data_IF_103276455440
#
_entry.id   IF_103276455440
#
_cell.length_a   1.000
_cell.length_b   1.000
_cell.length_c   1.000
_cell.angle_alpha   90.00
_cell.angle_beta   90.00
_cell.angle_gamma   90.00
#
_symmetry.space_group_name_H-M   'P 1'
#
loop_
_entity.id
_entity.type
_entity.pdbx_description
1 polymer ?
#
# COMPACT_ATOMS: atom_id res chain seq x y z
N UNK A 1 -6.59 4.81 -29.41
CA UNK A 1 -6.56 3.32 -28.91
C UNK A 1 -5.67 2.84 -28.01
N UNK A 2 -5.85 2.92 -26.82
CA UNK A 2 -4.75 2.29 -25.62
C UNK A 2 -5.76 1.64 -24.55
N UNK A 3 -5.50 -0.01 -25.23
CA UNK A 3 -5.81 -0.97 -23.96
C UNK A 3 -5.31 -1.38 -23.24
N UNK A 4 -5.86 -1.16 -21.97
CA UNK A 4 -5.14 -1.52 -20.22
C UNK A 4 -4.02 -2.72 -21.11
N UNK A 5 -3.21 -3.17 -20.51
CA UNK A 5 -2.18 -4.46 -20.76
C UNK A 5 -3.11 -5.22 -20.05
N UNK A 6 -4.01 -4.92 -19.29
CA UNK A 6 -4.94 -6.61 -18.40
C UNK A 6 -6.05 -6.64 -19.62
N UNK A 7 -5.99 -5.98 -20.50
CA UNK A 7 -7.06 -6.46 -21.47
C UNK A 7 -7.02 -6.64 -22.85
N UNK A 8 -5.35 -7.53 -22.90
CA UNK A 8 -4.84 -8.25 -23.58
C UNK A 8 -5.65 -9.56 -23.80
N UNK A 9 -5.84 -9.94 -25.05
CA UNK A 9 -6.81 -11.50 -25.02
C UNK A 9 -5.75 -11.90 -26.14
N UNK A 10 -5.22 -13.12 -26.01
CA UNK A 10 -5.07 -13.96 -27.03
C UNK A 10 -5.91 -15.14 -27.84
N UNK A 11 -6.29 -15.34 -28.80
CA UNK A 11 -7.02 -16.16 -29.30
C UNK A 11 -5.90 -16.94 -30.05
N UNK A 12 -6.31 -18.29 -30.05
CA UNK A 12 -5.90 -19.24 -30.75
C UNK A 12 -6.71 -20.16 -31.32
N UNK A 13 -6.48 -20.84 -32.68
CA UNK A 13 -7.41 -21.80 -33.56
C UNK A 13 -6.46 -22.89 -33.76
N UNK A 14 -7.13 -23.87 -33.56
CA UNK A 14 -5.86 -25.29 -34.70
C UNK A 14 -6.80 -25.00 -36.52
N UNK A 15 -5.50 -25.02 -37.15
CA UNK A 15 -5.92 -25.17 -38.44
C UNK A 15 -5.87 -26.59 -39.35
N UNK A 16 -5.92 -27.54 -38.67
CA UNK A 16 -6.30 -28.71 -38.82
C UNK A 16 -7.45 -29.30 -39.13
N UNK A 17 -8.66 -28.30 -39.35
CA UNK A 17 -9.78 -28.62 -40.00
C UNK A 17 -10.61 -27.77 -40.43
N UNK A 18 -9.81 -27.65 -41.83
CA UNK A 18 -10.86 -26.89 -42.79
C UNK A 18 -11.96 -27.70 -43.24
N UNK A 19 -13.05 -28.00 -43.02
CA UNK A 19 -13.95 -28.16 -43.10
C UNK A 19 -15.14 -27.44 -41.91
N UNK A 20 -15.78 -26.68 -42.68
CA UNK A 20 -17.54 -26.07 -42.91
C UNK A 20 -17.67 -25.82 -41.79
N UNK A 21 -17.45 -26.15 -40.30
CA UNK A 21 -18.50 -26.42 -39.15
C UNK A 21 -17.99 -25.75 -37.97
N UNK A 22 -16.51 -25.12 -37.79
CA UNK A 22 -15.22 -24.96 -36.71
C UNK A 22 -15.76 -23.33 -36.13
N UNK A 23 -16.46 -22.08 -36.34
CA UNK A 23 -16.44 -21.42 -35.51
C UNK A 23 -16.74 -21.62 -34.05
N UNK A 24 -16.43 -22.54 -33.39
CA UNK A 24 -16.79 -23.01 -31.91
C UNK A 24 -15.66 -23.48 -31.52
N UNK A 25 -14.40 -23.51 -31.64
CA UNK A 25 -13.18 -24.37 -31.07
C UNK A 25 -12.09 -22.89 -30.65
N UNK A 26 -11.92 -21.60 -30.44
CA UNK A 26 -10.88 -20.59 -30.00
C UNK A 26 -10.76 -20.66 -28.82
N UNK A 27 -9.31 -21.34 -28.35
CA UNK A 27 -8.74 -20.53 -27.23
C UNK A 27 -9.06 -19.88 -26.90
N UNK A 28 -9.45 -18.33 -25.96
CA UNK A 28 -9.43 -17.76 -25.34
C UNK A 28 -8.30 -17.59 -23.90
N UNK A 29 -7.17 -16.99 -24.06
CA UNK A 29 -6.20 -16.85 -22.84
C UNK A 29 -6.13 -15.44 -22.42
N UNK A 30 -6.50 -14.72 -21.26
CA UNK A 30 -6.27 -13.09 -20.72
C UNK A 30 -4.70 -12.75 -20.47
N UNK A 31 -4.14 -13.02 -21.59
CA UNK A 31 -2.35 -13.11 -21.47
C UNK A 31 -2.27 -11.59 -20.44
N UNK A 32 -3.08 -10.58 -21.18
CA UNK A 32 -3.17 -8.92 -20.09
C UNK A 32 -2.55 -9.60 -18.41
N UNK A 33 -3.91 -10.48 -17.90
CA UNK A 33 -4.04 -10.17 -17.01
C UNK A 33 -3.32 -11.53 -16.22
N UNK A 34 -2.98 -12.37 -16.85
CA UNK A 34 -1.59 -13.39 -16.48
C UNK A 34 -0.21 -12.95 -16.24
N UNK A 35 -0.21 -11.71 -17.15
CA UNK A 35 1.67 -11.01 -16.63
C UNK A 35 1.45 -9.79 -15.55
N UNK A 36 -0.02 -9.44 -15.37
CA UNK A 36 -0.20 -8.68 -14.17
C UNK A 36 -0.11 -9.34 -13.14
N UNK A 37 -0.32 -11.19 -13.03
CA UNK A 37 -0.32 -11.48 -12.01
C UNK A 37 0.89 -12.04 -11.82
N UNK A 38 1.80 -12.20 -12.82
CA UNK A 38 3.21 -12.75 -12.85
C UNK A 38 3.95 -11.57 -12.19
N UNK A 39 3.49 -10.31 -12.14
CA UNK A 39 4.39 -8.73 -11.69
C UNK A 39 4.48 -8.83 -10.64
N UNK A 40 2.60 -9.27 -10.24
CA UNK A 40 2.37 -9.10 -8.81
C UNK A 40 3.11 -10.49 -7.33
N UNK A 41 3.89 -11.49 -8.67
CA UNK A 41 4.50 -12.73 -7.25
C UNK A 41 6.07 -12.22 -7.16
N UNK A 42 6.12 -11.13 -7.75
CA UNK A 42 7.68 -10.10 -7.64
C UNK A 42 7.92 -9.53 -6.11
N UNK A 43 8.08 -9.82 -5.22
CA UNK A 43 8.01 -8.76 -3.99
C UNK A 43 8.87 -7.85 -3.88
N UNK A 44 8.12 -6.31 -3.29
CA UNK A 44 9.30 -5.53 -3.34
C UNK A 44 9.89 -5.33 -2.10
N UNK A 45 10.82 -4.52 -1.97
CA UNK A 45 11.58 -4.64 -0.31
C UNK A 45 11.29 -2.92 -0.73
N UNK A 46 10.39 -2.06 0.31
CA UNK A 46 9.94 -1.15 0.56
C UNK A 46 11.26 -0.31 1.20
N UNK A 47 11.75 -0.36 2.53
CA UNK A 47 12.45 0.36 3.24
C UNK A 47 12.87 -0.83 4.20
N UNK A 48 14.50 -0.23 4.54
CA UNK A 48 14.91 -0.75 5.65
C UNK A 48 15.24 0.13 7.04
N UNK A 49 15.25 0.06 8.42
CA UNK A 49 15.04 0.26 9.52
C UNK A 49 16.72 0.41 10.22
N UNK A 50 17.37 0.97 9.59
CA UNK A 50 19.13 1.06 10.57
C UNK A 50 19.52 2.02 10.87
N UNK A 51 20.06 2.08 12.05
CA UNK A 51 21.09 3.81 12.67
C UNK A 51 19.96 4.38 13.25
N UNK A 52 18.54 3.93 13.56
CA UNK A 52 17.56 4.99 14.29
C UNK A 52 16.67 4.97 12.66
N UNK A 53 17.13 5.11 11.69
CA UNK A 53 16.65 5.67 10.30
C UNK A 53 15.58 5.17 9.89
N UNK A 54 14.23 5.36 9.42
CA UNK A 54 13.70 4.83 8.44
C UNK A 54 14.25 4.94 6.80
N UNK A 55 14.78 4.36 6.16
CA UNK A 55 15.50 4.51 4.95
C UNK A 55 14.72 3.99 3.88
N UNK A 56 13.69 4.43 3.09
CA UNK A 56 13.67 3.89 1.72
C UNK A 56 14.24 3.42 0.73
N UNK A 57 13.76 2.67 -0.08
CA UNK A 57 14.56 1.57 -1.17
C UNK A 57 14.07 2.47 -2.63
N UNK A 58 14.84 2.92 -3.35
CA UNK A 58 14.52 2.79 -4.69
C UNK A 58 14.19 1.65 -5.09
N UNK A 59 12.86 1.14 -5.94
CA UNK A 59 12.34 -0.20 -6.34
C UNK A 59 13.05 -0.82 -6.12
N UNK A 60 13.22 -1.08 -4.58
CA UNK A 60 13.29 -2.40 -4.10
C UNK A 60 15.30 -2.65 -3.82
N UNK A 61 15.95 -1.38 -3.97
CA UNK A 61 17.12 -1.60 -4.07
C UNK A 61 18.07 -0.19 -2.98
N UNK A 62 18.73 -0.27 -2.21
CA UNK A 62 18.78 0.50 -1.79
C UNK A 62 20.24 1.12 -2.31
N UNK A 63 20.12 2.65 -2.81
CA UNK A 63 20.83 3.45 -3.47
C UNK A 63 21.27 4.88 -2.03
N UNK A 64 22.66 4.93 -2.05
CA UNK A 64 23.10 5.78 -1.20
C UNK A 64 22.97 7.21 -1.36
N UNK A 65 22.96 7.80 -3.06
CA UNK A 65 22.64 9.03 -3.40
C UNK A 65 21.18 9.40 -3.58
N UNK A 66 20.62 8.27 -3.53
CA UNK A 66 19.29 8.61 -3.00
C UNK A 66 18.67 8.89 -1.83
N UNK A 67 19.29 8.08 -0.69
CA UNK A 67 19.01 8.34 0.36
C UNK A 67 19.73 9.48 0.97
N UNK A 68 20.80 9.92 0.19
CA UNK A 68 21.29 11.59 0.52
C UNK A 68 20.04 12.29 0.19
N UNK A 69 19.45 12.62 -1.56
CA UNK A 69 18.83 12.81 -1.98
C UNK A 69 17.39 13.47 -0.98
N UNK A 70 16.86 12.33 0.19
CA UNK A 70 16.12 12.44 0.56
C UNK A 70 16.21 13.22 2.16
N UNK A 71 17.37 13.52 2.89
CA UNK A 71 17.74 14.07 3.64
C UNK A 71 17.63 15.46 3.30
N UNK A 72 16.92 16.28 4.71
CA UNK A 72 16.23 17.37 4.92
C UNK A 72 15.47 18.10 3.47
N UNK A 73 14.55 17.09 3.14
CA UNK A 73 13.83 17.15 2.30
C UNK A 73 11.86 17.24 3.26
N UNK A 74 11.40 17.84 2.66
CA UNK A 74 9.99 18.41 3.34
C UNK A 74 9.02 17.06 2.96
N UNK A 75 8.17 16.67 3.17
CA UNK A 75 7.07 15.71 3.29
C UNK A 75 6.60 15.46 1.87
N UNK A 76 6.27 16.44 0.67
CA UNK A 76 5.74 16.85 -0.20
C UNK A 76 6.95 16.49 -1.58
N UNK A 77 7.98 16.57 -1.36
CA UNK A 77 9.38 16.50 -1.78
C UNK A 77 9.85 14.76 -2.06
N UNK A 78 9.75 14.62 -0.35
CA UNK A 78 10.05 12.94 -0.28
C UNK A 78 8.58 11.90 -1.54
N UNK A 79 7.62 12.22 -1.09
CA UNK A 79 6.46 11.22 -1.65
C UNK A 79 6.71 11.86 -3.34
N UNK A 80 7.07 12.58 -4.33
CA UNK A 80 7.42 13.04 -5.06
C UNK A 80 8.94 12.16 -5.78
N UNK A 81 10.10 11.71 -4.87
CA UNK A 81 10.43 11.10 -4.93
C UNK A 81 11.14 9.81 -5.23
N UNK A 82 9.44 9.40 -3.74
CA UNK A 82 9.37 7.88 -3.82
C UNK A 82 9.39 7.01 -4.72
N UNK A 83 9.64 6.35 -5.14
CA UNK A 83 9.65 5.14 -6.18
C UNK A 83 9.71 3.56 -5.96
N UNK A 84 8.16 3.07 -5.69
CA UNK A 84 7.81 1.64 -5.60
C UNK A 84 7.71 1.34 -7.16
N UNK A 85 8.45 1.18 -8.01
CA UNK A 85 9.34 0.12 -9.42
C UNK A 85 7.83 -0.08 -9.98
N UNK A 86 7.71 -1.21 -10.42
CA UNK A 86 6.96 -2.12 -11.56
C UNK A 86 5.65 -1.61 -10.24
N UNK A 87 5.67 -1.97 -8.92
CA UNK A 87 4.06 -1.67 -8.10
C UNK A 87 3.40 0.07 -8.55
N UNK A 88 3.78 0.93 -8.89
CA UNK A 88 3.66 2.33 -9.35
C UNK A 88 2.45 2.07 -10.89
N UNK A 89 2.96 1.92 -11.95
CA UNK A 89 1.97 1.27 -12.96
C UNK A 89 0.83 0.47 -12.93
N UNK A 90 1.27 -0.44 -12.03
CA UNK A 90 -0.08 -1.81 -11.25
C UNK A 90 -1.03 -0.73 -11.16
N UNK A 91 -0.84 0.13 -9.81
CA UNK A 91 -2.04 0.37 -8.70
C UNK A 91 -2.14 2.17 -9.57
N UNK A 92 -1.41 2.65 -10.40
CA UNK A 92 -2.02 3.46 -10.94
C UNK A 92 -2.33 4.05 -12.40
N UNK A 93 -2.34 2.59 -12.79
CA UNK A 93 -2.94 2.23 -14.00
C UNK A 93 -3.65 1.11 -14.73
N UNK A 94 -2.86 0.35 -14.08
CA UNK A 94 -3.44 -1.18 -14.59
C UNK A 94 -4.76 -2.01 -13.92
N UNK A 95 -4.70 -1.54 -12.68
CA UNK A 95 -5.77 -1.52 -11.41
C UNK A 95 -6.04 -0.77 -10.81
N UNK A 96 -5.71 0.48 -11.62
CA UNK A 96 -6.24 2.01 -10.52
C UNK A 96 -7.69 1.39 -9.62
N UNK A 97 -8.85 0.94 -10.60
CA UNK A 97 -10.23 1.22 -10.51
C UNK A 97 -10.69 -0.14 -9.25
N UNK A 98 -9.67 -0.84 -9.07
CA UNK A 98 -10.03 -1.76 -7.86
C UNK A 98 -9.55 -1.24 -6.67
N UNK A 99 -10.58 -1.51 -5.92
CA UNK A 99 -10.51 -1.29 -4.38
C UNK A 99 -9.39 -2.25 -3.82
N UNK A 100 -8.59 -1.72 -2.86
CA UNK A 100 -7.68 -2.19 -1.90
C UNK A 100 -8.13 -2.83 -0.39
N UNK A 101 -7.29 -3.54 -0.48
CA UNK A 101 -7.32 -4.57 0.99
C UNK A 101 -5.55 -4.75 1.70
N UNK A 102 -5.47 -4.12 2.82
CA UNK A 102 -4.03 -4.27 3.35
C UNK A 102 -4.05 -5.26 4.42
N UNK A 103 -3.03 -6.38 4.55
CA UNK A 103 -2.96 -7.38 5.18
C UNK A 103 -1.32 -6.85 5.54
N UNK A 104 -0.65 -6.50 7.14
CA UNK A 104 0.21 -6.71 7.35
C UNK A 104 0.71 -7.94 8.42
N UNK A 105 2.24 -8.31 8.59
CA UNK A 105 2.26 -9.22 9.84
C UNK A 105 3.43 -8.57 10.75
N UNK A 106 3.47 -9.19 11.90
CA UNK A 106 4.41 -8.72 13.21
C UNK A 106 4.87 -8.92 13.75
N UNK A 107 5.50 -9.68 14.61
CA UNK A 107 5.66 -10.53 15.55
C UNK A 107 7.75 -10.80 15.43
N UNK A 108 7.45 -11.63 16.56
CA UNK A 108 9.44 -11.95 16.90
C UNK A 108 9.55 -12.76 15.37
N UNK A 109 11.08 -12.74 15.53
CA UNK A 109 12.05 -12.89 14.53
C UNK A 109 11.78 -14.92 14.94
N UNK A 110 11.69 -15.09 13.23
CA UNK A 110 11.42 -16.56 12.65
C UNK A 110 10.14 -17.11 13.51
N UNK A 111 9.42 -16.57 13.70
CA UNK A 111 8.15 -17.23 14.38
C UNK A 111 7.24 -17.55 12.95
N UNK A 112 7.80 -17.68 11.90
CA UNK A 112 6.75 -18.14 10.85
C UNK A 112 5.62 -16.72 10.10
N UNK A 113 6.11 -16.06 10.16
CA UNK A 113 5.47 -14.47 9.52
C UNK A 113 5.06 -14.93 7.94
N UNK A 114 6.05 -14.91 7.41
CA UNK A 114 6.57 -14.43 5.95
C UNK A 114 5.57 -16.17 5.61
N UNK A 115 6.24 -16.86 5.82
CA UNK A 115 4.99 -18.35 5.65
C UNK A 115 3.67 -18.10 5.93
N UNK A 116 3.38 -17.81 6.92
CA UNK A 116 1.66 -17.39 7.26
C UNK A 116 1.27 -16.11 5.78
N UNK A 117 1.55 -15.34 5.92
CA UNK A 117 1.48 -14.38 4.53
C UNK A 117 1.35 -15.23 3.28
N UNK A 118 2.65 -15.67 3.24
CA UNK A 118 2.16 -16.78 2.05
C UNK A 118 1.18 -17.99 1.55
N UNK A 119 0.43 -18.34 2.67
CA UNK A 119 -0.65 -19.08 2.78
C UNK A 119 -1.71 -18.54 2.82
N UNK A 120 -1.69 -17.49 3.47
CA UNK A 120 -3.20 -16.46 3.42
C UNK A 120 -3.45 -15.69 2.24
N UNK A 121 -2.42 -15.10 1.55
CA UNK A 121 -2.39 -14.05 0.86
C UNK A 121 -1.80 -14.36 -0.75
N UNK A 122 -1.53 -15.69 -1.07
CA UNK A 122 -0.67 -16.54 -1.85
C UNK A 122 0.34 -15.83 -2.57
N UNK A 123 1.58 -15.09 -1.28
CA UNK A 123 2.68 -14.35 -1.73
C UNK A 123 3.87 -15.33 -1.69
N UNK A 124 4.95 -14.49 -2.16
CA UNK A 124 6.11 -15.54 -1.93
C UNK A 124 7.24 -14.61 -1.53
N UNK A 125 6.78 -14.45 -0.27
CA UNK A 125 8.42 -14.00 0.44
C UNK A 125 8.60 -14.85 1.14
N UNK A 126 9.94 -15.12 1.20
CA UNK A 126 11.48 -15.47 1.62
C UNK A 126 11.13 -16.00 2.61
N UNK A 127 10.66 -17.28 2.79
CA UNK A 127 10.40 -18.41 3.95
C UNK A 127 11.72 -18.98 4.34
N UNK A 128 12.17 -17.94 5.09
CA UNK A 128 14.07 -18.36 5.65
C UNK A 128 14.07 -18.78 7.11
N UNK A 129 14.67 -19.76 7.60
CA UNK A 129 14.57 -20.04 8.95
C UNK A 129 16.41 -19.36 9.52
N UNK A 130 16.74 -19.02 8.52
CA UNK A 130 18.46 -18.28 8.57
C UNK A 130 18.72 -17.11 8.37
N UNK A 131 17.79 -16.52 7.64
CA UNK A 131 17.84 -15.18 7.09
C UNK A 131 16.15 -14.49 7.31
N UNK A 132 16.64 -13.09 8.48
CA UNK A 132 15.12 -12.51 8.71
C UNK A 132 14.62 -11.57 7.81
N UNK A 133 13.98 -11.62 7.17
CA UNK A 133 13.17 -10.25 6.06
C UNK A 133 13.53 -9.19 7.12
N UNK A 134 14.48 -8.50 6.10
CA UNK A 134 15.10 -7.42 6.65
C UNK A 134 14.22 -6.18 6.07
N UNK A 135 13.82 -5.07 6.95
CA UNK A 135 12.77 -4.22 6.69
C UNK A 135 11.59 -4.37 6.55
N UNK A 136 11.02 -3.80 5.40
CA UNK A 136 9.53 -3.68 5.06
C UNK A 136 9.23 -4.34 3.69
N UNK A 137 8.45 -5.35 3.53
CA UNK A 137 8.47 -5.81 1.77
C UNK A 137 6.70 -5.74 1.99
N UNK A 138 6.60 -5.95 0.43
CA UNK A 138 5.42 -5.39 -0.21
C UNK A 138 4.94 -6.73 -1.16
N UNK A 139 4.22 -7.11 -1.33
CA UNK A 139 3.58 -8.02 -2.18
C UNK A 139 1.69 -8.02 -2.50
N UNK A 140 1.50 -7.73 -3.75
CA UNK A 140 0.38 -7.62 -3.96
C UNK A 140 -0.39 -8.97 -4.70
N UNK A 141 -1.93 -9.70 -4.52
CA UNK A 141 -2.64 -10.46 -4.91
C UNK A 141 -3.48 -10.31 -5.39
N UNK A 142 -3.55 -10.05 -6.65
CA UNK A 142 -5.06 -9.14 -7.52
C UNK A 142 -6.06 -10.63 -7.21
N UNK A 143 -7.12 -10.20 -6.81
CA UNK A 143 -8.73 -10.69 -7.28
C UNK A 143 -9.49 -10.23 -8.01
N UNK A 144 -10.52 -11.57 -7.82
CA UNK A 144 -11.43 -10.45 -9.09
C UNK A 144 -12.23 -9.36 -8.37
N UNK A 145 -12.53 -8.95 -7.19
CA UNK A 145 -13.10 -8.33 -6.60
C UNK A 145 -12.11 -6.62 -5.92
N UNK A 146 -11.33 -7.16 -5.39
CA UNK A 146 -10.30 -6.09 -4.79
C UNK A 146 -8.44 -6.70 -5.15
N UNK A 147 -7.47 -5.87 -5.01
CA UNK A 147 -6.23 -6.32 -4.35
C UNK A 147 -5.67 -6.47 -3.32
N UNK A 148 -5.48 -7.37 -2.70
CA UNK A 148 -4.74 -8.20 -1.55
C UNK A 148 -3.47 -7.37 -1.51
N UNK A 149 -3.30 -6.58 -0.68
CA UNK A 149 -1.59 -5.78 -0.87
C UNK A 149 -1.00 -6.39 0.93
N UNK A 150 0.10 -7.28 0.90
CA UNK A 150 0.10 -8.08 1.94
C UNK A 150 1.97 -7.43 2.18
N UNK A 151 1.55 -6.44 3.35
CA UNK A 151 3.28 -6.28 4.09
C UNK A 151 3.90 -6.60 5.13
N UNK A 152 4.47 -7.60 4.78
CA UNK A 152 5.95 -8.55 5.46
C UNK A 152 6.80 -7.66 6.18
N UNK A 153 6.70 -7.45 7.71
CA UNK A 153 7.33 -6.77 8.33
C UNK A 153 8.22 -7.71 9.19
N UNK A 154 9.97 -7.29 9.09
CA UNK A 154 10.56 -7.61 9.94
C UNK A 154 10.18 -8.34 11.45
N UNK A 155 11.24 -9.24 11.80
CA UNK A 155 10.58 -9.45 13.24
C UNK A 155 10.89 -8.50 14.48
N UNK A 156 10.41 -8.08 15.56
CA UNK A 156 11.07 -7.40 16.39
C UNK A 156 11.78 -7.80 17.21
N UNK A 157 12.68 -7.43 17.88
CA UNK A 157 13.63 -7.94 18.94
C UNK A 157 14.60 -8.50 18.24
N UNK A 158 15.36 -8.24 17.18
CA UNK A 158 16.47 -8.96 16.58
C UNK A 158 17.55 -8.26 17.86
N UNK A 159 18.29 -9.58 17.53
CA UNK A 159 19.65 -8.24 18.85
C UNK A 159 20.70 -7.66 18.22
N UNK A 160 20.20 -7.03 17.01
CA UNK A 160 20.91 -6.17 16.21
C UNK A 160 19.99 -5.17 16.05
N UNK A 161 18.97 -4.76 16.90
CA UNK A 161 17.95 -3.52 17.01
C UNK A 161 17.77 -3.06 18.16
N UNK A 162 17.53 -1.66 17.62
CA UNK A 162 17.01 -0.49 18.55
C UNK A 162 15.24 -0.43 19.39
N UNK A 163 15.28 -0.40 20.02
CA UNK A 163 13.46 0.49 20.49
C UNK A 163 13.46 0.91 19.73
N UNK A 164 13.91 1.80 18.80
CA UNK A 164 13.49 2.82 17.98
C UNK A 164 13.25 2.65 16.59
N UNK A 165 14.23 1.47 16.22
CA UNK A 165 13.48 1.22 14.69
C UNK A 165 12.51 0.11 15.01
N UNK A 166 12.42 -0.75 16.36
CA UNK A 166 11.22 -1.36 16.20
C UNK A 166 9.92 -0.38 16.48
N UNK A 167 10.21 0.69 16.89
CA UNK A 167 9.01 1.62 17.18
C UNK A 167 8.79 2.13 15.38
N UNK A 168 9.65 2.49 14.41
CA UNK A 168 9.92 2.78 13.33
C UNK A 168 8.90 1.97 12.44
N UNK A 169 8.76 0.59 12.26
CA UNK A 169 8.40 -0.34 12.07
C UNK A 169 6.66 -1.37 12.61
N UNK A 170 6.56 -0.27 13.91
CA UNK A 170 5.18 -0.26 14.03
C UNK A 170 4.70 0.82 13.79
N UNK A 171 4.89 1.64 13.31
CA UNK A 171 4.17 2.70 13.14
C UNK A 171 3.71 2.82 11.44
N UNK A 172 4.80 2.48 10.47
CA UNK A 172 4.24 1.98 9.07
C UNK A 172 2.90 0.80 8.80
N UNK A 173 1.98 0.82 9.99
CA UNK A 173 1.03 -0.44 9.96
C UNK A 173 -0.37 -0.76 9.20
N UNK A 174 -0.76 -1.72 8.82
CA UNK A 174 -1.81 -1.99 9.12
C UNK A 174 -1.97 -3.56 9.18
N UNK A 175 -2.50 -3.82 10.50
CA UNK A 175 -2.94 -5.18 11.49
C UNK A 175 -1.63 -6.43 10.62
N UNK A 176 -1.11 -7.17 12.11
CA UNK A 176 -1.75 -8.39 12.35
C UNK A 176 -0.46 -9.07 13.39
N UNK A 177 -1.00 -9.86 14.36
CA UNK A 177 0.12 -9.97 15.34
C UNK A 177 0.81 -11.66 15.43
N UNK A 178 1.64 -12.16 15.38
CA UNK A 178 2.00 -13.62 15.92
C UNK A 178 3.52 -13.57 16.93
N UNK A 179 2.91 -13.89 18.46
CA UNK A 179 4.04 -13.83 19.47
C UNK A 179 3.28 -14.66 20.65
N UNK A 180 4.52 -14.96 21.40
CA UNK A 180 4.14 -15.85 22.78
C UNK A 180 4.90 -14.49 23.56
N UNK A 181 5.84 -13.51 23.57
CA UNK A 181 5.80 -12.88 24.18
C UNK A 181 5.64 -11.23 24.34
N UNK A 182 4.32 -11.64 24.56
CA UNK A 182 3.32 -10.64 24.37
C UNK A 182 2.78 -9.49 25.04
N UNK A 183 3.61 -9.55 26.14
CA UNK A 183 4.23 -8.11 27.11
C UNK A 183 5.12 -7.06 26.81
N UNK A 184 5.64 -7.46 25.76
CA UNK A 184 7.23 -6.93 25.58
C UNK A 184 6.42 -6.31 24.11
N UNK A 185 5.73 -7.01 23.17
CA UNK A 185 5.17 -6.51 21.68
C UNK A 185 4.21 -5.42 22.10
N UNK A 186 3.50 -5.40 23.74
CA UNK A 186 2.51 -4.16 24.08
C UNK A 186 3.36 -2.78 24.40
N UNK A 187 4.49 -2.92 24.85
CA UNK A 187 5.32 -1.89 25.12
C UNK A 187 5.81 -1.07 23.86
N UNK A 188 6.01 -1.72 22.71
CA UNK A 188 6.21 -1.36 21.59
C UNK A 188 5.07 -0.76 21.13
N UNK A 189 4.07 -1.17 21.21
CA UNK A 189 2.70 -0.87 20.62
C UNK A 189 2.30 0.23 21.19
N UNK A 190 2.26 0.42 22.65
CA UNK A 190 2.03 1.60 23.70
C UNK A 190 2.75 2.57 23.47
N UNK A 191 3.67 2.76 23.09
CA UNK A 191 4.86 3.86 22.50
C UNK A 191 4.62 4.54 21.65
N UNK A 192 4.36 3.41 20.59
CA UNK A 192 4.20 4.25 18.77
C UNK A 192 2.27 4.38 18.59
N UNK A 193 1.54 4.64 19.89
CA UNK A 193 0.18 4.76 19.92
C UNK A 193 0.36 6.14 20.87
N UNK A 194 1.03 6.12 21.85
CA UNK A 194 1.34 8.21 22.14
C UNK A 194 1.79 8.65 21.36
N UNK A 195 2.85 8.77 19.86
CA UNK A 195 3.49 9.23 19.17
C UNK A 195 2.37 9.83 18.14
N UNK A 196 1.16 8.63 17.79
CA UNK A 196 0.02 8.56 16.55
C UNK A 196 -1.16 9.52 17.47
N UNK A 197 -1.29 10.13 17.05
CA UNK A 197 -3.18 10.86 17.05
C UNK A 197 -3.88 10.09 16.68
N UNK A 198 -5.08 9.42 17.15
CA UNK A 198 -5.79 8.64 15.84
C UNK A 198 -7.03 9.32 15.27
N UNK A 199 -7.14 11.13 16.27
CA UNK A 199 -8.06 11.79 15.86
C UNK A 199 -7.65 12.61 14.74
N UNK A 200 -6.25 12.34 14.00
CA UNK A 200 -5.73 13.78 13.72
C UNK A 200 -5.56 12.53 12.50
N UNK A 201 -5.27 10.97 12.35
CA UNK A 201 -4.87 10.56 11.61
C UNK A 201 -5.81 9.33 11.03
N UNK A 202 -7.42 9.93 11.04
CA UNK A 202 -8.60 8.79 11.14
C UNK A 202 -8.44 7.72 10.28
N UNK A 203 -7.70 7.56 8.82
CA UNK A 203 -7.52 6.99 7.70
C UNK A 203 -6.70 6.06 8.30
N UNK A 204 -5.74 6.40 8.75
CA UNK A 204 -4.55 5.13 9.17
C UNK A 204 -4.27 4.09 10.22
N UNK A 205 -5.51 4.10 11.45
CA UNK A 205 -6.17 3.59 12.47
C UNK A 205 -7.14 2.92 12.61
N UNK A 206 -7.68 2.41 11.66
CA UNK A 206 -8.98 1.70 11.38
C UNK A 206 -8.61 0.24 11.00
N UNK A 207 -7.80 -0.43 12.01
CA UNK A 207 -7.72 -1.39 11.74
C UNK A 207 -8.05 -2.94 12.62
N UNK A 208 -8.47 -4.20 12.31
CA UNK A 208 -8.72 -5.17 13.17
C UNK A 208 -7.41 -6.05 13.58
N UNK A 209 -7.26 -5.72 15.10
CA UNK A 209 -6.19 -6.67 15.11
C UNK A 209 -6.78 -7.70 15.33
N UNK A 210 -5.86 -9.04 14.37
CA UNK A 210 -5.67 -10.13 14.93
C UNK A 210 -4.02 -10.99 15.25
N UNK A 211 -4.71 -11.64 16.77
CA UNK A 211 -3.92 -12.39 17.12
C UNK A 211 -3.44 -13.46 16.79
N UNK A 212 -2.51 -14.45 16.65
CA UNK A 212 -2.44 -15.33 16.03
C UNK A 212 -1.60 -16.26 17.09
N UNK A 213 -2.53 -17.52 18.05
CA UNK A 213 -1.32 -18.08 18.59
C UNK A 213 -0.97 -19.57 18.30
N UNK A 214 0.27 -19.97 17.84
CA UNK A 214 0.48 -20.95 17.04
C UNK A 214 0.50 -22.06 17.82
N UNK A 215 0.21 -23.61 17.24
CA UNK A 215 1.04 -24.77 18.03
C UNK A 215 -0.10 -24.89 18.93
N UNK A 216 -1.49 -24.66 18.66
CA UNK A 216 -1.92 -24.95 19.87
C UNK A 216 -3.51 -26.25 19.58
N UNK A 217 -2.78 -26.85 21.01
CA UNK A 217 -4.17 -28.28 20.65
C UNK A 217 -5.07 -27.97 20.53
N UNK A 218 -6.47 -29.00 20.61
CA UNK A 218 -7.67 -29.19 20.41
C UNK A 218 -8.14 -28.93 21.95
N UNK A 219 -7.12 -29.29 23.11
CA UNK A 219 -7.64 -29.22 24.10
C UNK A 219 -7.80 -28.01 24.53
N UNK A 220 -6.74 -27.27 24.59
CA UNK A 220 -5.99 -26.09 25.19
C UNK A 220 -6.51 -24.50 24.43
N UNK A 221 -7.38 -25.01 22.83
CA UNK A 221 -7.70 -23.65 22.60
C UNK A 221 -8.62 -23.04 23.47
N UNK A 222 -9.51 -22.88 24.06
CA UNK A 222 -10.37 -22.23 24.85
C UNK A 222 -9.55 -21.61 25.96
N UNK A 223 -8.78 -22.52 26.47
CA UNK A 223 -8.44 -22.04 27.82
C UNK A 223 -6.77 -21.03 27.65
N UNK A 224 -6.67 -20.89 26.60
CA UNK A 224 -5.22 -20.39 25.56
C UNK A 224 -6.36 -19.29 25.29
N UNK A 225 -7.09 -18.91 24.78
CA UNK A 225 -8.35 -17.92 24.31
C UNK A 225 -8.55 -17.08 25.74
N UNK A 226 -8.86 -17.48 26.24
CA UNK A 226 -9.33 -17.27 27.91
C UNK A 226 -7.82 -16.28 28.57
N UNK A 227 -7.29 -17.00 28.35
CA UNK A 227 -6.00 -17.07 29.39
C UNK A 227 -5.14 -15.85 29.03
N UNK A 228 -5.22 -15.01 27.17
CA UNK A 228 -4.65 -13.91 26.59
C UNK A 228 -5.32 -13.00 27.11
N UNK A 229 -7.46 -13.20 26.62
CA UNK A 229 -8.14 -12.42 27.47
C UNK A 229 -8.02 -11.53 28.88
N UNK A 230 -7.43 -12.81 29.72
CA UNK A 230 -7.38 -11.96 31.10
C UNK A 230 -6.16 -11.27 31.42
N UNK A 231 -4.88 -11.59 30.72
CA UNK A 231 -3.78 -10.80 30.15
C UNK A 231 -4.05 -9.29 29.58
N UNK A 232 -4.62 -8.80 28.70
CA UNK A 232 -5.46 -7.86 28.14
C UNK A 232 -5.43 -7.04 28.97
N UNK A 233 -6.85 -7.65 30.11
CA UNK A 233 -7.68 -7.10 31.09
C UNK A 233 -6.69 -5.90 31.79
N UNK A 234 -6.05 -6.37 32.49
CA UNK A 234 -5.15 -4.66 33.07
C UNK A 234 -4.75 -3.76 32.27
N UNK A 235 -4.56 -4.23 31.11
CA UNK A 235 -3.34 -3.37 30.18
C UNK A 235 -4.66 -2.01 29.94
N UNK A 236 -5.66 -2.50 29.48
CA UNK A 236 -7.26 -2.17 28.83
C UNK A 236 -7.36 -1.37 30.48
N UNK A 237 -7.64 -1.36 31.49
CA UNK A 237 -7.79 -1.06 32.84
C UNK A 237 -6.81 0.07 33.07
N UNK A 238 -6.03 -0.16 32.77
CA UNK A 238 -4.70 0.88 33.53
C UNK A 238 -4.80 2.26 32.39
N UNK A 239 -4.77 1.82 31.06
CA UNK A 239 -4.56 3.19 30.03
C UNK A 239 -5.43 3.45 29.54
N UNK A 240 -6.84 2.65 29.93
CA UNK A 240 -8.67 3.23 29.46
C UNK A 240 -8.37 3.44 28.49
N UNK A 241 -9.30 4.48 27.78
CA UNK A 241 -9.31 4.84 26.61
C UNK A 241 -8.03 4.85 25.13
N UNK A 242 -6.81 5.20 26.54
CA UNK A 242 -5.52 5.90 25.84
C UNK A 242 -4.25 4.61 25.29
N UNK A 243 -5.80 3.02 25.81
CA UNK A 243 -4.62 1.78 25.36
C UNK A 243 -4.60 1.79 23.96
N UNK A 244 -3.54 1.29 23.24
CA UNK A 244 -3.19 1.11 22.06
C UNK A 244 -4.41 0.14 21.07
N UNK A 245 -5.65 -0.42 21.55
CA UNK A 245 -6.04 -1.31 21.03
C UNK A 245 -7.15 -0.45 20.75
N UNK A 246 -7.64 0.44 21.86
CA UNK A 246 -9.05 1.53 21.46
C UNK A 246 -8.53 2.31 20.53
N UNK A 247 -6.90 2.95 20.75
CA UNK A 247 -6.87 4.28 19.66
C UNK A 247 -6.16 3.61 18.20
N UNK A 248 -5.80 2.60 17.77
CA UNK A 248 -5.22 1.94 16.55
C UNK A 248 -5.93 0.84 15.65
N UNK A 249 -6.58 0.17 16.78
CA UNK A 249 -8.07 -0.73 16.37
C UNK A 249 -9.01 -0.29 16.79
N UNK A 250 -9.68 1.01 17.22
CA UNK A 250 -10.71 0.96 17.53
C UNK A 250 -11.88 -0.60 18.25
N UNK A 251 -10.74 -0.63 18.75
CA UNK A 251 -11.54 -1.95 20.18
C UNK A 251 -11.55 -3.03 19.14
N UNK A 252 -11.12 -3.00 18.24
CA UNK A 252 -11.63 -4.43 17.16
C UNK A 252 -10.24 -5.61 17.26
N UNK A 253 -10.36 -6.23 18.34
CA UNK A 253 -9.24 -7.23 18.40
C UNK A 253 -10.10 -8.54 18.62
N UNK A 254 -8.71 -9.92 17.71
CA UNK A 254 -9.45 -11.69 17.53
C UNK A 254 -7.98 -12.27 18.21
N UNK A 255 -8.30 -13.09 18.80
CA UNK A 255 -7.59 -14.05 18.91
C UNK A 255 -8.05 -15.18 18.82
N UNK A 256 -6.89 -15.65 17.88
CA UNK A 256 -6.85 -16.89 17.19
C UNK A 256 -6.31 -17.91 17.53
N UNK A 257 -6.16 -18.68 17.92
CA UNK A 257 -5.59 -20.20 18.44
C UNK A 257 -5.64 -21.20 17.23
N UNK A 258 -4.31 -21.55 16.47
CA UNK A 258 -3.44 -22.02 15.44
C UNK A 258 -3.70 -23.39 15.75
N UNK A 259 -4.32 -23.86 15.07
CA UNK A 259 -3.52 -25.93 15.28
C UNK A 259 -2.39 -25.99 15.12
N UNK A 260 -2.02 -26.94 15.43
CA UNK A 260 -0.63 -27.99 15.02
C UNK A 260 -0.55 -27.76 13.62
N UNK A 261 0.58 -27.69 12.78
CA UNK A 261 0.70 -27.96 11.46
C UNK A 261 0.49 -28.94 10.71
N UNK A 262 0.22 -30.22 11.34
CA UNK A 262 0.15 -31.86 11.12
C UNK A 262 -1.35 -31.88 11.44
N UNK A 263 -2.25 -31.08 11.76
CA UNK A 263 -3.55 -30.90 12.25
C UNK A 263 -4.55 -30.37 10.54
N UNK A 264 -5.12 -31.52 10.20
CA UNK A 264 -6.44 -30.73 9.15
C UNK A 264 -6.87 -29.83 8.89
N UNK A 265 -6.92 -29.04 10.56
CA UNK A 265 -7.02 -28.25 10.82
C UNK A 265 -6.67 -27.14 10.49
N UNK A 266 -5.50 -27.20 10.14
CA UNK A 266 -4.69 -25.98 10.32
C UNK A 266 -4.66 -25.33 8.96
N UNK A 267 -4.82 -25.51 7.59
CA UNK A 267 -5.24 -25.24 6.64
C UNK A 267 -6.32 -24.81 6.18
N UNK A 268 -7.79 -25.25 7.02
CA UNK A 268 -9.02 -24.80 6.61
C UNK A 268 -8.97 -23.70 7.41
N UNK A 269 -8.63 -23.23 8.68
CA UNK A 269 -8.45 -21.74 8.86
C UNK A 269 -8.32 -20.70 8.28
N UNK A 270 -7.30 -20.85 7.76
CA UNK A 270 -7.16 -19.91 6.16
C UNK A 270 -8.33 -19.46 5.69
N UNK A 271 -9.01 -20.32 5.35
CA UNK A 271 -10.23 -20.26 4.41
C UNK A 271 -11.09 -19.54 5.57
N UNK A 272 -11.21 -19.86 6.47
CA UNK A 272 -12.20 -19.07 7.43
C UNK A 272 -11.70 -17.83 7.53
N UNK A 273 -10.76 -17.44 7.57
CA UNK A 273 -9.86 -15.85 7.99
C UNK A 273 -10.16 -15.07 6.57
N UNK A 274 -9.69 -15.75 5.54
CA UNK A 274 -10.22 -15.07 4.45
C UNK A 274 -12.08 -14.75 3.93
N UNK A 275 -12.72 -15.67 4.69
CA UNK A 275 -14.08 -15.80 4.56
C UNK A 275 -14.56 -14.19 5.98
N UNK A 276 -13.26 -13.91 6.50
CA UNK A 276 -14.00 -12.76 7.29
C UNK A 276 -13.20 -11.72 6.93
N UNK A 277 -12.27 -11.75 6.35
CA UNK A 277 -11.29 -10.78 5.70
C UNK A 277 -12.47 -10.06 4.50
N UNK A 278 -12.75 -10.87 3.82
CA UNK A 278 -13.97 -10.44 2.32
C UNK A 278 -15.16 -9.83 3.02
N UNK A 279 -15.74 -10.16 4.37
CA UNK A 279 -17.07 -9.15 5.30
C UNK A 279 -15.98 -8.05 5.65
N UNK A 280 -14.87 -7.31 5.58
CA UNK A 280 -14.63 -6.29 6.14
C UNK A 280 -14.37 -4.79 5.23
N UNK A 281 -14.94 -3.96 5.36
CA UNK A 281 -14.98 -2.91 4.46
C UNK A 281 -13.37 -3.01 3.36
N UNK A 282 -13.31 -2.29 2.33
CA UNK A 282 -12.54 -2.34 2.01
C UNK A 282 -11.07 -1.33 2.65
N UNK A 283 -9.79 -1.07 2.21
CA UNK A 283 -9.05 -0.09 3.03
C UNK A 283 -8.83 0.59 2.19
N UNK A 284 -8.62 0.69 1.01
CA UNK A 284 -8.80 2.31 -0.13
C UNK A 284 -9.96 1.67 -1.13
N UNK A 285 -9.72 3.00 -2.07
CA UNK A 285 -11.08 2.69 -2.87
C UNK A 285 -10.47 2.28 -4.11
N UNK A 286 -8.92 2.91 -4.48
CA UNK A 286 -8.68 2.49 -5.19
C UNK A 286 -7.14 2.01 -5.37
N UNK A 287 -6.25 1.78 -6.28
CA UNK A 287 -5.06 1.24 -5.93
C UNK A 287 -4.21 2.69 -6.29
N UNK A 288 -4.85 3.65 -6.61
CA UNK A 288 -3.50 5.13 -6.68
C UNK A 288 -4.00 5.72 -5.26
N UNK A 289 -4.90 5.79 -4.70
CA UNK A 289 -5.65 5.98 -3.59
C UNK A 289 -4.60 5.57 -2.36
N UNK A 290 -4.64 4.24 -2.36
CA UNK A 290 -3.51 3.21 -1.72
C UNK A 290 -2.22 3.93 -2.05
N UNK A 291 -1.49 3.66 -3.05
CA UNK A 291 -0.10 4.11 -3.49
C UNK A 291 0.32 5.33 -2.96
N UNK A 292 -0.85 6.38 -2.98
CA UNK A 292 -0.77 7.97 -2.12
C UNK A 292 -1.09 7.86 -0.87
N UNK A 293 -1.07 7.29 -0.36
CA UNK A 293 -1.13 7.20 1.32
C UNK A 293 -0.10 6.12 1.49
N UNK A 294 0.27 5.39 0.99
CA UNK A 294 1.49 4.44 1.48
C UNK A 294 2.69 5.24 1.01
N UNK A 295 2.97 5.75 -0.08
CA UNK A 295 4.30 7.22 -0.33
C UNK A 295 3.91 8.57 0.88
N UNK A 296 2.91 8.64 1.27
CA UNK A 296 2.77 9.75 2.31
C UNK A 296 3.32 9.01 3.60
N UNK A 297 3.01 7.65 4.09
CA UNK A 297 2.98 7.69 5.22
C UNK A 297 4.53 7.09 5.19
N UNK A 298 5.31 6.73 4.21
CA UNK A 298 6.74 6.61 3.87
C UNK A 298 7.21 7.42 4.58
N UNK A 299 6.84 8.60 3.82
CA UNK A 299 7.70 10.60 3.86
C UNK A 299 7.63 10.58 5.56
N UNK A 300 6.42 10.85 6.09
CA UNK A 300 5.72 11.28 7.38
C UNK A 300 6.95 10.07 8.15
N UNK A 301 6.78 8.89 7.91
CA UNK A 301 8.28 8.19 8.84
C UNK A 301 9.79 8.20 8.89
N UNK A 302 10.01 8.74 7.44
CA UNK A 302 11.57 8.77 6.82
C UNK A 302 11.66 10.75 7.69
N UNK A 303 10.48 11.42 7.61
CA UNK A 303 11.04 12.93 8.70
C UNK A 303 10.40 13.00 9.76
N UNK A 304 9.92 11.61 10.65
CA UNK A 304 8.88 12.20 12.13
C UNK A 304 8.12 12.72 11.95
N UNK A 305 7.42 13.34 10.90
CA UNK A 305 6.33 14.52 11.01
C UNK A 305 5.16 13.40 11.60
N UNK A 306 4.83 13.71 12.52
CA UNK A 306 3.47 13.22 13.19
C UNK A 306 2.40 13.46 12.71
N UNK A 307 2.25 15.09 12.23
CA UNK A 307 1.22 15.74 11.62
C UNK A 307 -0.13 15.14 11.46
N UNK A 308 -1.39 16.07 10.64
CA UNK A 308 -2.05 15.14 10.21
C UNK A 308 -1.57 15.20 8.72
N UNK A 309 -2.03 13.60 8.42
CA UNK A 309 -1.90 12.93 7.45
C UNK A 309 -3.01 13.75 5.93
N UNK A 310 -3.78 14.02 6.21
CA UNK A 310 -5.08 14.92 5.36
C UNK A 310 -4.56 15.96 5.02
N UNK A 311 -3.60 16.82 6.30
CA UNK A 311 -2.93 18.11 5.26
C UNK A 311 -2.13 17.92 4.96
N UNK A 312 -0.88 16.89 5.14
CA UNK A 312 0.15 16.92 4.03
C UNK A 312 -0.08 16.61 2.51
N UNK A 313 -1.31 15.19 2.90
CA UNK A 313 -2.18 14.96 1.13
C UNK A 313 -2.57 16.34 0.53
N UNK A 314 -3.18 16.86 1.58
CA UNK A 314 -4.08 18.30 1.17
C UNK A 314 -2.98 19.38 0.24
N UNK A 315 -1.77 19.48 1.20
CA UNK A 315 -0.73 20.41 0.27
C UNK A 315 0.16 19.74 -0.67
N UNK A 316 0.21 18.55 -1.10
CA UNK A 316 0.81 17.80 -1.85
C UNK A 316 0.00 17.78 -3.34
N UNK A 317 -1.44 17.87 -2.71
CA UNK A 317 -2.04 17.69 -4.06
C UNK A 317 -2.48 19.43 -4.46
N UNK A 318 -2.26 19.93 -3.50
CA UNK A 318 -2.18 21.41 -3.95
C UNK A 318 -0.97 21.90 -4.82
N UNK A 319 0.14 20.99 -4.61
CA UNK A 319 1.39 21.50 -5.28
C UNK A 319 1.64 20.89 -6.64
N UNK A 320 1.14 19.79 -6.75
CA UNK A 320 0.61 18.98 -7.94
C UNK A 320 -0.20 19.50 -9.01
N UNK A 321 -1.42 20.23 -8.65
CA UNK A 321 -2.20 20.77 -9.40
C UNK A 321 -1.52 22.00 -9.64
N UNK A 322 -0.90 22.87 -9.14
CA UNK A 322 -0.28 24.01 -9.55
C UNK A 322 0.67 23.71 -10.63
N UNK A 323 1.21 22.98 -10.19
CA UNK A 323 2.55 22.69 -11.42
C UNK A 323 2.05 21.67 -12.58
N UNK A 324 0.82 21.25 -12.58
CA UNK A 324 0.21 20.64 -14.06
C UNK A 324 -0.95 21.30 -14.35
N UNK A 325 -1.25 22.35 -13.57
CA UNK A 325 -2.14 23.32 -14.35
C UNK A 325 -2.03 24.06 -15.53
N UNK A 326 -1.01 24.79 -15.36
CA UNK A 326 -0.91 24.88 -17.06
C UNK A 326 -0.67 24.16 -18.29
N UNK A 327 0.06 22.95 -18.02
CA UNK A 327 -0.15 22.08 -19.13
C UNK A 327 -1.46 21.31 -19.30
N UNK A 328 -2.53 21.00 -18.41
CA UNK A 328 -4.03 20.69 -18.14
C UNK A 328 -4.21 21.82 -18.97
N UNK A 329 -4.28 22.89 -18.79
CA UNK A 329 -5.17 24.23 -19.10
C UNK A 329 -4.75 24.36 -21.36
N UNK A 330 -3.49 24.52 -21.27
CA UNK A 330 -2.63 24.67 -22.11
C UNK A 330 -3.35 23.42 -23.40
N UNK A 331 -2.91 22.27 -23.15
CA UNK A 331 -3.14 20.98 -24.03
C UNK A 331 -4.33 19.79 -23.69
N UNK A 332 -5.27 19.89 -22.67
CA UNK A 332 -6.42 19.31 -22.27
C UNK A 332 -5.85 17.78 -21.75
N UNK A 333 -3.95 17.84 -21.44
CA UNK A 333 -3.41 16.71 -21.27
C UNK A 333 -2.23 17.24 -20.06
N UNK A 334 -1.65 16.41 -19.35
CA UNK A 334 -0.16 16.63 -18.24
C UNK A 334 0.76 16.14 -19.52
N UNK A 335 2.06 16.34 -18.72
CA UNK A 335 3.60 15.55 -19.10
C UNK A 335 3.26 13.71 -19.41
N UNK A 336 1.77 13.71 -18.35
CA UNK A 336 2.42 12.43 -17.77
C UNK A 336 1.37 11.36 -18.85
N UNK A 337 0.51 12.53 -19.25
CA UNK A 337 -0.92 11.57 -20.65
C UNK A 337 -2.15 12.20 -20.41
N UNK A 338 -2.98 11.14 -20.30
CA UNK A 338 -4.41 11.99 -19.95
C UNK A 338 -4.87 12.56 -18.78
N UNK A 339 -5.59 13.53 -18.55
CA UNK A 339 -5.79 14.22 -17.58
C UNK A 339 -6.49 12.88 -16.54
N UNK A 340 -6.11 12.68 -15.08
CA UNK A 340 -5.87 11.65 -14.22
C UNK A 340 -7.13 12.47 -12.86
N UNK A 341 -7.62 11.88 -12.24
CA UNK A 341 -8.17 12.48 -10.98
C UNK A 341 -6.83 12.28 -9.91
N UNK A 342 -6.63 13.59 -9.21
CA UNK A 342 -4.60 13.46 -8.45
C UNK A 342 -5.39 12.29 -7.46
N UNK A 343 -6.78 12.00 -6.57
CA UNK A 343 -6.70 11.15 -5.64
C UNK A 343 -6.64 9.53 -6.15
N UNK A 344 -7.31 9.37 -7.13
CA UNK A 344 -7.67 7.81 -7.78
C UNK A 344 -6.82 7.35 -8.69
N UNK A 345 -5.93 7.84 -9.25
CA UNK A 345 -5.41 7.83 -10.88
C UNK A 345 -5.97 7.63 -11.76
N UNK A 346 -7.82 7.95 -11.79
CA UNK A 346 -8.87 7.35 -12.58
C UNK A 346 -8.77 8.55 -13.56
N UNK A 347 -8.55 8.00 -14.76
CA UNK A 347 -8.59 8.69 -16.62
C UNK A 347 -10.02 9.28 -16.08
N UNK A 348 -9.51 10.63 -16.54
CA UNK A 348 -10.90 12.00 -16.74
C UNK A 348 -11.06 11.68 -18.13
N UNK A 349 -12.73 11.56 -18.46
CA UNK A 349 -13.49 11.26 -19.77
C UNK A 349 -13.50 13.01 -20.13
N UNK A 350 -12.60 12.80 -21.07
CA UNK A 350 -12.36 14.27 -21.74
C UNK A 350 -13.22 14.21 -23.31
N UNK A 351 -14.09 15.14 -23.10
CA UNK A 351 -14.81 15.07 -24.54
C UNK A 351 -13.49 14.86 -26.38
N UNK A 352 -13.80 14.48 -26.88
CA UNK A 352 -12.76 14.50 -28.08
C UNK A 352 -12.96 15.92 -28.77
N UNK A 353 -13.97 16.49 -28.42
CA UNK A 353 -13.89 18.23 -29.02
C UNK A 353 -13.42 19.10 -27.66
N UNK A 354 -11.95 18.68 -27.15
CA UNK A 354 -11.82 20.21 -26.38
C UNK A 354 -10.96 20.86 -27.21
N UNK A 355 -11.17 22.03 -27.84
CA UNK A 355 -10.37 23.04 -28.13
C UNK A 355 -9.23 23.38 -27.51
N UNK A 356 -7.90 23.92 -28.09
CA UNK A 356 -6.95 23.44 -27.43
C UNK A 356 -6.95 25.64 -26.80
N UNK A 357 -7.43 25.20 -25.61
CA UNK A 357 -6.91 26.50 -24.96
C UNK A 357 -5.88 27.37 -25.03
N UNK A 358 -5.18 27.71 -25.64
CA UNK A 358 -4.24 28.36 -25.68
C UNK A 358 -3.74 29.35 -24.54
N UNK A 359 -3.31 28.98 -23.64
CA UNK A 359 -3.22 29.92 -22.48
C UNK A 359 -1.67 30.40 -22.91
N UNK A 360 -1.49 31.93 -23.39
CA UNK A 360 0.22 32.24 -23.39
C UNK A 360 0.90 32.57 -22.14
N UNK A 361 2.10 31.43 -22.15
CA UNK A 361 3.09 31.26 -21.11
C UNK A 361 3.71 33.07 -21.08
N UNK A 362 3.04 33.23 -19.58
CA UNK A 362 3.39 34.55 -18.87
C UNK A 362 4.36 34.30 -18.33
N UNK A 363 5.42 33.84 -19.13
CA UNK A 363 6.70 33.70 -17.93
C UNK A 363 7.26 34.78 -17.20
N UNK A 364 7.09 35.41 -16.35
CA UNK A 364 7.75 37.02 -15.78
C UNK A 364 8.74 37.50 -15.64
N UNK A 365 9.35 37.55 -16.73
CA UNK A 365 10.60 37.82 -17.64
C UNK A 365 10.43 38.85 -18.31
N UNK A 366 8.98 39.18 -18.63
CA UNK A 366 9.04 40.46 -19.56
C UNK A 366 7.76 40.94 -19.37
N UNK A 367 7.13 41.35 -18.80
CA UNK A 367 5.60 41.97 -18.57
C UNK A 367 5.36 43.17 -20.01
N UNK A 368 6.46 43.72 -20.67
CA UNK A 368 6.28 44.53 -21.83
C UNK A 368 6.17 43.60 -22.89
N UNK A 369 6.70 42.46 -23.24
CA UNK A 369 6.89 41.69 -24.32
C UNK A 369 5.37 40.56 -24.37
N UNK A 370 5.04 40.49 -23.13
CA UNK A 370 3.80 39.52 -23.07
C UNK A 370 2.84 40.72 -23.36
N UNK A 371 3.03 41.64 -22.86
CA UNK A 371 1.84 42.68 -22.92
C UNK A 371 1.77 42.78 -24.84
N UNK A 372 2.75 43.13 -25.51
CA UNK A 372 2.04 43.11 -27.11
C UNK A 372 1.98 41.49 -27.57
N UNK A 373 2.31 40.33 -27.00
CA UNK A 373 1.90 39.16 -27.68
C UNK A 373 0.17 38.85 -27.30
N UNK A 374 -0.03 39.22 -26.08
CA UNK A 374 -1.54 39.19 -25.69
C UNK A 374 -2.06 40.54 -26.78
N UNK A 375 -2.05 41.34 -26.98
CA UNK A 375 -2.48 42.49 -27.91
C UNK A 375 -2.26 42.00 -28.98
N UNK A 376 -1.25 41.07 -29.89
CA UNK A 376 -1.50 40.48 -30.81
C UNK A 376 -2.55 39.47 -31.21
N UNK A 377 -2.54 38.71 -30.05
CA UNK A 377 -3.25 37.59 -30.06
C UNK A 377 -4.95 38.01 -29.99
N UNK A 378 -5.01 39.35 -29.36
CA UNK A 378 -6.65 39.91 -29.22
C UNK A 378 -6.85 40.65 -30.97
N UNK A 379 -5.64 41.25 -31.25
CA UNK A 379 -5.94 41.60 -33.23
C UNK A 379 -6.37 40.01 -33.70
N UNK A 380 -5.88 38.79 -33.66
CA UNK A 380 -6.38 37.73 -34.54
C UNK A 380 -7.81 37.11 -34.25
N UNK A 381 -8.18 37.57 -33.06
CA UNK A 381 -9.49 37.29 -32.70
C UNK A 381 -10.83 37.82 -33.40
N UNK A 382 -10.64 39.14 -34.12
CA UNK A 382 -11.72 40.05 -35.07
C UNK A 382 -11.42 39.65 -36.19
N UNK A 383 -11.23 38.32 -37.08
CA UNK A 383 -11.64 37.80 -38.41
C UNK A 383 -12.29 36.23 -38.98
#
# INVERSE_FOLDING_TARGET
MGGSLSAIEVKSTDSNGISGDLFNQTSEFKMGSFIVELLCLIPLHLAVTRENRFIPLKDGVWDPDYECSLLGADVPAIIDALSLGWYEPLFQSYMAKKPVRVVSSMGEQNVGKSYFLNHFADTPFAGSAMHTTEGVWLSCTPTEKYLLVSLDFEGVRSIERSAQEDALLVLFRHNFVMSRDIAGLFTSFQSSATVLDPNVNRGLFNSTLAIVIKDVTDADSRDIAREFSLRFQPIVEMERDQNFISRLHRGRIQIIPWPVINSPEFYTLFKSLHRRLDQQPFTYGSGGAFLHNLKTLMAKVKTSDWGSLDDNLATHRAQQMMERLPNALCYGRDDEGPLKNIDTDEELSTSEQIPALFVPEFSGASLAEDGVLAEQALQSLIH
#
